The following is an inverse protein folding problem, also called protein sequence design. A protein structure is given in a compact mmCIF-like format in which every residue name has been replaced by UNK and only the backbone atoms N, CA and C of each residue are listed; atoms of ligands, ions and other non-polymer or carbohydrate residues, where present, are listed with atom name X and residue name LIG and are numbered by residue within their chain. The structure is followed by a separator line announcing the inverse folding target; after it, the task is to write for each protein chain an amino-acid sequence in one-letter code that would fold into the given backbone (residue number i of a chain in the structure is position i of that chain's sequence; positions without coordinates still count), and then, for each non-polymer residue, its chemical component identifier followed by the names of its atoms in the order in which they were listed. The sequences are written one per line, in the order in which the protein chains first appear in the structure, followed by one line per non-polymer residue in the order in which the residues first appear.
data_IF_144806238097
#
_entry.id   IF_144806238097
#
_cell.length_a   1.000
_cell.length_b   1.000
_cell.length_c   1.000
_cell.angle_alpha   90.00
_cell.angle_beta   90.00
_cell.angle_gamma   90.00
#
_symmetry.space_group_name_H-M   'P 1'
#
loop_
_entity.id
_entity.type
_entity.pdbx_description
1 polymer ?
#
# COMPACT_ATOMS: atom_id res chain seq x y z
N UNK A 1 2.69 18.06 14.25
CA UNK A 1 2.37 17.59 13.12
C UNK A 1 3.49 17.48 12.15
N UNK A 2 3.78 15.98 12.57
CA UNK A 2 5.02 15.48 11.88
C UNK A 2 4.87 14.21 11.02
N UNK A 3 5.53 13.71 10.26
CA UNK A 3 5.57 12.10 9.70
C UNK A 3 4.86 11.17 10.56
N UNK A 4 5.10 11.06 11.81
CA UNK A 4 4.85 10.04 12.94
C UNK A 4 3.46 10.07 13.02
N UNK A 5 2.93 11.72 13.11
CA UNK A 5 1.48 12.08 12.98
C UNK A 5 0.76 11.94 12.35
N UNK A 6 1.04 12.05 10.64
CA UNK A 6 0.43 11.61 9.64
C UNK A 6 0.13 10.44 9.19
N UNK A 7 1.52 9.51 9.88
CA UNK A 7 0.99 7.87 9.56
C UNK A 7 0.20 7.13 10.99
N UNK A 8 -0.03 8.12 11.83
CA UNK A 8 -0.66 7.48 13.03
C UNK A 8 -2.21 7.99 13.25
N UNK A 9 -2.25 9.00 12.68
CA UNK A 9 -3.97 9.86 12.58
C UNK A 9 -4.54 8.74 11.02
N UNK A 10 -3.47 8.95 10.03
CA UNK A 10 -4.57 7.80 8.92
C UNK A 10 -4.65 6.24 9.83
N UNK A 11 -3.50 5.98 10.17
CA UNK A 11 -4.01 4.96 10.84
C UNK A 11 -4.99 4.58 11.38
N UNK A 12 -5.29 5.76 12.18
CA UNK A 12 -6.68 5.51 13.43
C UNK A 12 -7.78 5.44 12.24
N UNK A 13 -7.99 6.65 11.44
CA UNK A 13 -8.97 6.64 10.39
C UNK A 13 -9.44 5.21 9.61
N UNK A 14 -8.32 4.22 9.36
CA UNK A 14 -8.48 2.89 8.88
C UNK A 14 -8.80 1.94 10.01
N UNK A 15 -8.32 2.37 11.64
CA UNK A 15 -8.60 1.17 12.52
C UNK A 15 -10.32 1.27 13.08
N UNK A 16 -10.91 2.73 12.86
CA UNK A 16 -12.08 2.85 13.03
C UNK A 16 -12.83 2.21 12.58
N UNK A 17 -12.67 1.84 10.98
CA UNK A 17 -13.38 1.76 9.87
C UNK A 17 -13.45 -0.38 10.25
N UNK A 18 -12.16 -0.53 11.13
CA UNK A 18 -11.73 -1.80 11.14
C UNK A 18 -12.64 -2.20 12.24
N UNK A 19 -12.64 -1.55 13.34
CA UNK A 19 -13.36 -1.83 15.16
C UNK A 19 -15.33 -1.48 14.24
N UNK A 20 -15.37 -0.82 13.76
CA UNK A 20 -16.74 -1.09 13.19
C UNK A 20 -17.38 -1.80 12.44
N UNK A 21 -17.02 -2.57 11.30
CA UNK A 21 -16.96 -3.33 10.05
C UNK A 21 -16.34 -4.26 10.11
N UNK A 22 -16.68 -4.91 9.37
CA UNK A 22 -16.06 -6.48 9.46
C UNK A 22 -16.39 -7.12 8.20
N UNK A 23 -16.49 -6.16 6.94
CA UNK A 23 -16.70 -6.14 5.73
C UNK A 23 -15.96 -7.68 5.01
N UNK A 24 -15.74 -7.99 3.86
CA UNK A 24 -14.72 -9.44 3.23
C UNK A 24 -13.44 -8.10 3.03
N UNK A 25 -13.44 -7.48 2.56
CA UNK A 25 -12.48 -6.21 1.91
C UNK A 25 -12.05 -5.29 2.68
N UNK A 26 -11.39 -4.92 3.78
CA UNK A 26 -10.95 -3.53 4.00
C UNK A 26 -9.92 -3.13 3.31
N UNK A 27 -9.84 -2.46 2.56
CA UNK A 27 -8.34 -1.66 1.75
C UNK A 27 -8.47 -0.50 2.50
N UNK A 28 -6.99 -0.10 2.20
CA UNK A 28 -6.36 1.18 3.19
C UNK A 28 -6.09 2.04 2.17
N UNK A 29 -5.94 1.61 0.98
CA UNK A 29 -6.45 2.50 -0.43
C UNK A 29 -4.94 3.02 -0.91
N UNK A 30 -5.00 4.27 -1.34
CA UNK A 30 -3.87 4.74 -2.00
C UNK A 30 -3.22 5.48 -1.01
N UNK A 31 -2.46 5.42 -0.12
CA UNK A 31 -1.29 6.08 0.65
C UNK A 31 0.05 6.78 0.38
N UNK A 32 0.70 5.75 -0.56
CA UNK A 32 1.97 6.36 -0.37
C UNK A 32 2.61 7.40 -0.90
N UNK A 33 2.00 8.28 -1.78
CA UNK A 33 2.37 9.39 -2.33
C UNK A 33 1.96 10.49 -1.13
N UNK A 34 1.03 9.98 -0.84
CA UNK A 34 0.35 10.89 0.36
C UNK A 34 1.04 11.41 1.81
N UNK A 35 1.41 9.74 2.10
CA UNK A 35 2.56 10.10 3.15
C UNK A 35 4.12 10.24 3.27
N UNK A 36 4.49 10.23 1.66
CA UNK A 36 5.94 10.59 1.46
C UNK A 36 5.77 12.12 1.34
N UNK A 37 4.74 12.55 1.34
CA UNK A 37 4.83 14.28 1.81
C UNK A 37 5.23 14.97 2.83
N UNK A 38 4.62 14.07 4.12
CA UNK A 38 5.00 14.59 5.35
C UNK A 38 6.61 14.11 5.66
N UNK A 39 7.00 12.90 5.21
CA UNK A 39 8.04 12.07 5.18
C UNK A 39 9.51 12.90 4.86
N UNK A 40 8.94 13.42 3.27
CA UNK A 40 10.11 13.66 2.50
C UNK A 40 10.43 15.25 3.51
N UNK A 41 9.33 16.04 4.08
CA UNK A 41 9.10 17.37 4.49
C UNK A 41 10.05 16.87 5.61
N UNK A 42 9.76 15.94 6.69
CA UNK A 42 10.51 15.69 8.08
C UNK A 42 12.18 15.00 7.45
N UNK A 43 12.13 14.97 6.68
CA UNK A 43 13.76 14.15 6.09
C UNK A 43 14.72 15.47 5.85
N UNK A 44 14.25 16.39 4.87
CA UNK A 44 15.05 17.75 4.60
C UNK A 44 15.05 18.56 5.63
N UNK A 45 14.14 18.51 6.92
CA UNK A 45 14.32 19.52 7.79
C UNK A 45 15.16 18.59 9.24
N UNK A 46 15.82 17.33 8.65
CA UNK A 46 16.30 16.77 9.57
C UNK A 46 16.18 15.87 11.09
N UNK A 47 14.80 16.23 10.90
CA UNK A 47 14.36 15.39 12.45
C UNK A 47 13.43 14.47 12.31
N UNK A 48 13.70 13.47 11.29
CA UNK A 48 13.96 12.00 10.83
C UNK A 48 14.88 11.51 10.37
N UNK A 49 15.42 10.79 10.28
CA UNK A 49 16.96 9.85 9.36
C UNK A 49 15.51 8.88 8.27
N UNK A 50 16.74 8.23 7.23
CA UNK A 50 15.40 7.60 6.18
C UNK A 50 15.45 6.03 7.01
N UNK A 51 16.09 5.47 7.82
CA UNK A 51 16.28 4.51 8.99
C UNK A 51 14.51 4.64 9.71
N UNK A 52 14.54 5.76 10.63
CA UNK A 52 13.10 6.10 11.07
C UNK A 52 12.12 6.42 10.33
N UNK A 53 12.36 6.58 9.15
CA UNK A 53 11.32 6.98 7.92
C UNK A 53 10.72 5.11 7.82
N UNK A 54 11.86 4.58 7.41
CA UNK A 54 11.31 3.33 6.93
C UNK A 54 10.48 2.53 8.39
N UNK A 55 11.05 2.69 9.53
CA UNK A 55 10.67 2.21 10.97
C UNK A 55 9.17 2.23 10.88
N UNK A 56 8.90 4.04 10.65
CA UNK A 56 7.25 3.88 10.89
C UNK A 56 6.20 3.13 9.35
N UNK A 57 7.02 3.40 8.47
CA UNK A 57 6.32 2.66 7.22
C UNK A 57 5.90 1.09 7.81
N UNK A 58 7.55 0.17 8.41
CA UNK A 58 7.76 -1.26 9.17
C UNK A 58 6.02 -1.09 9.77
N UNK A 59 5.90 0.04 10.86
CA UNK A 59 5.11 -0.15 12.02
C UNK A 59 3.63 -0.43 11.32
N UNK A 60 3.43 0.57 10.56
CA UNK A 60 1.99 0.79 9.94
C UNK A 60 1.55 -0.21 9.23
N UNK A 61 2.45 -1.25 8.67
CA UNK A 61 2.63 -2.54 7.94
C UNK A 61 2.06 -3.49 8.64
N UNK A 62 3.10 -3.73 9.84
CA UNK A 62 2.95 -4.42 10.78
C UNK A 62 1.43 -4.88 11.54
N UNK A 63 1.06 -3.28 11.74
CA UNK A 63 -0.38 -3.08 12.16
C UNK A 63 -1.59 -3.54 11.61
N UNK A 64 -1.31 -3.42 9.83
CA UNK A 64 -1.95 -3.88 8.91
C UNK A 64 -2.10 -5.38 8.92
N UNK A 65 -0.38 -6.05 8.84
CA UNK A 65 -0.34 -7.94 9.23
C UNK A 65 -1.32 -8.53 10.44
N UNK A 66 -1.56 -7.66 11.34
CA UNK A 66 -2.50 -7.94 12.12
C UNK A 66 -3.91 -7.97 12.13
N UNK A 67 -4.58 -7.33 11.51
CA UNK A 67 -6.02 -7.32 11.62
C UNK A 67 -6.37 -8.68 11.29
N UNK A 68 -7.70 -9.14 11.92
CA UNK A 68 -8.41 -9.79 11.91
C UNK A 68 -9.87 -9.82 12.28
N UNK A 69 -10.50 -10.77 11.75
CA UNK A 69 -12.25 -10.74 11.94
C UNK A 69 -12.18 -12.12 11.95
N UNK A 70 -13.56 -12.33 13.11
CA UNK A 70 -13.91 -13.38 13.39
C UNK A 70 -15.08 -14.14 12.17
N UNK A 71 -14.70 -15.15 11.38
CA UNK A 71 -15.45 -15.70 10.45
C UNK A 71 -16.15 -17.23 10.74
N UNK A 72 -17.09 -17.61 10.01
CA UNK A 72 -17.68 -18.91 10.64
C UNK A 72 -16.77 -19.79 9.37
N UNK A 73 -16.95 -21.26 9.78
CA UNK A 73 -16.10 -22.04 8.91
C UNK A 73 -16.91 -22.27 7.28
N UNK A 74 -17.63 -22.09 6.93
CA UNK A 74 -18.63 -21.94 5.76
C UNK A 74 -17.99 -20.75 4.80
N UNK A 75 -17.43 -19.38 5.77
CA UNK A 75 -17.18 -18.43 5.28
C UNK A 75 -15.01 -19.00 4.57
N UNK A 76 -14.83 -19.37 5.58
CA UNK A 76 -13.49 -19.72 5.52
C UNK A 76 -13.09 -20.84 4.11
N UNK A 77 -14.44 -21.73 3.66
CA UNK A 77 -14.29 -22.46 2.47
C UNK A 77 -14.31 -21.55 1.67
N UNK A 78 -15.19 -20.44 1.56
CA UNK A 78 -15.37 -19.92 0.36
C UNK A 78 -13.94 -18.68 -0.08
N UNK A 79 -13.56 -18.71 1.14
CA UNK A 79 -12.35 -17.26 1.65
C UNK A 79 -11.53 -17.91 2.27
N UNK A 80 -10.27 -18.41 1.44
CA UNK A 80 -9.47 -19.45 2.15
C UNK A 80 -8.39 -18.80 2.62
N UNK A 81 -7.56 -18.98 3.52
CA UNK A 81 -6.41 -17.80 4.00
C UNK A 81 -6.62 -17.00 5.02
N UNK A 82 -7.80 -16.85 5.51
CA UNK A 82 -8.53 -15.53 6.34
C UNK A 82 -8.02 -14.07 6.10
N UNK A 83 -8.12 -14.00 4.79
CA UNK A 83 -7.98 -12.72 3.78
C UNK A 83 -8.64 -11.16 4.50
N UNK A 84 -8.38 -10.18 4.63
CA UNK A 84 -8.67 -8.94 5.00
C UNK A 84 -8.54 -7.88 4.02
N UNK A 85 -8.04 -8.05 3.15
CA UNK A 85 -7.32 -7.08 1.94
C UNK A 85 -7.12 -6.01 2.12
N UNK A 86 -6.41 -5.71 2.91
CA UNK A 86 -6.23 -4.54 2.97
C UNK A 86 -5.13 -3.60 2.29
N UNK A 87 -5.82 -3.78 1.25
CA UNK A 87 -5.16 -3.30 -0.35
C UNK A 87 -4.60 -2.24 -0.18
N UNK A 88 -3.28 -2.15 -0.78
CA UNK A 88 -2.39 -0.87 -0.33
C UNK A 88 -1.86 -0.65 -1.45
N UNK A 89 -2.11 0.52 -2.43
CA UNK A 89 -1.63 0.93 -3.74
C UNK A 89 0.05 1.61 -3.69
N UNK A 90 0.88 0.83 -4.51
CA UNK A 90 1.90 1.71 -4.62
C UNK A 90 1.88 1.90 -6.52
N UNK A 91 2.88 3.10 -6.63
CA UNK A 91 2.96 3.15 -8.22
C UNK A 91 2.33 4.39 -8.56
N UNK A 92 1.23 4.20 -9.92
CA UNK A 92 0.45 5.16 -10.27
C UNK A 92 1.01 6.27 -11.12
N UNK A 93 0.56 6.96 -12.14
CA UNK A 93 0.32 7.71 -12.93
C UNK A 93 -0.24 9.09 -12.79
N UNK A 94 0.22 10.52 -12.44
CA UNK A 94 -0.61 11.49 -12.46
C UNK A 94 -1.20 11.95 -13.99
N UNK A 95 -0.17 12.06 -14.68
CA UNK A 95 -0.92 11.58 -16.38
C UNK A 95 0.24 10.78 -17.57
N UNK A 96 -0.14 11.48 -18.42
CA UNK A 96 0.65 10.97 -19.29
C UNK A 96 1.83 11.10 -19.69
N UNK A 97 2.91 11.84 -18.81
CA UNK A 97 4.12 12.41 -18.93
C UNK A 97 4.83 12.27 -17.77
N UNK A 98 4.18 11.97 -16.24
CA UNK A 98 4.82 12.12 -15.13
C UNK A 98 3.95 11.35 -13.98
N UNK A 99 5.21 10.54 -13.03
CA UNK A 99 4.55 8.89 -12.41
C UNK A 99 4.58 10.36 -10.77
N UNK A 100 3.92 9.09 -10.14
CA UNK A 100 2.98 9.31 -8.69
C UNK A 100 4.50 8.78 -7.74
N UNK A 101 5.03 7.80 -8.56
CA UNK A 101 6.21 6.84 -7.98
C UNK A 101 6.94 7.87 -6.65
N UNK A 102 7.32 7.32 -5.51
CA UNK A 102 7.42 8.50 -4.20
C UNK A 102 8.78 7.39 -3.80
N UNK A 103 9.51 7.62 -2.75
CA UNK A 103 10.40 6.99 -1.91
C UNK A 103 9.52 6.08 -1.02
N UNK A 104 8.59 6.88 -0.51
CA UNK A 104 7.61 5.83 0.33
C UNK A 104 6.73 4.76 -0.40
N UNK A 105 6.53 4.79 -1.59
CA UNK A 105 6.93 3.26 -2.65
C UNK A 105 7.42 2.00 -2.56
N UNK A 106 8.84 2.83 -2.70
CA UNK A 106 9.86 1.89 -2.38
C UNK A 106 9.98 0.96 -0.77
N UNK A 107 9.69 2.05 0.23
CA UNK A 107 9.81 1.94 1.43
C UNK A 107 8.34 0.71 1.84
N UNK A 108 7.36 1.01 1.33
CA UNK A 108 6.38 -0.61 1.43
C UNK A 108 6.56 -1.31 0.79
N UNK A 109 7.26 -1.74 -0.65
CA UNK A 109 7.78 -2.77 -1.00
C UNK A 109 8.78 -3.19 -0.16
N UNK A 110 9.48 -2.44 0.33
CA UNK A 110 10.83 -3.03 0.96
C UNK A 110 10.19 -3.95 2.64
N UNK A 111 9.26 -3.39 2.83
CA UNK A 111 8.38 -4.29 4.20
C UNK A 111 8.95 -5.49 4.04
N UNK A 112 8.59 -6.12 2.82
CA UNK A 112 8.59 -7.71 2.11
C UNK A 112 10.30 -7.84 2.75
N UNK A 113 11.26 -7.37 2.41
CA UNK A 113 12.79 -7.65 2.79
C UNK A 113 12.70 -7.83 4.45
N UNK A 114 12.14 -6.58 5.01
CA UNK A 114 12.76 -6.41 6.54
C UNK A 114 11.86 -7.38 7.36
N UNK A 115 10.47 -7.17 7.02
CA UNK A 115 9.61 -8.06 7.80
C UNK A 115 9.11 -9.98 6.93
N UNK A 116 10.02 -9.88 6.21
CA UNK A 116 9.16 -11.46 5.58
C UNK A 116 8.12 -11.15 4.59
N UNK A 117 7.81 -12.07 3.99
CA UNK A 117 6.80 -12.46 2.99
C UNK A 117 5.54 -12.85 3.63
N UNK A 118 4.81 -11.85 3.39
CA UNK A 118 3.02 -11.50 3.89
C UNK A 118 1.83 -11.71 2.95
N UNK A 119 0.83 -12.16 2.88
CA UNK A 119 -0.23 -12.09 2.27
C UNK A 119 -1.09 -10.58 2.67
N UNK A 120 -0.81 -9.89 3.33
CA UNK A 120 -1.12 -9.00 3.83
C UNK A 120 0.28 -7.93 3.86
N UNK A 121 -0.68 -6.66 4.07
CA UNK A 121 -1.36 -6.25 3.15
C UNK A 121 -1.07 -6.25 1.76
N UNK A 122 -2.52 -6.49 0.97
CA UNK A 122 -2.59 -6.91 -0.33
C UNK A 122 -1.90 -5.64 -0.85
N UNK A 123 -0.49 -6.10 -1.59
CA UNK A 123 0.36 -4.62 -2.24
C UNK A 123 -0.15 -4.73 -4.12
N UNK A 124 -0.23 -4.05 -4.33
CA UNK A 124 -0.53 -4.36 -5.54
C UNK A 124 -0.52 -2.92 -6.29
N UNK A 125 0.58 -2.96 -7.42
CA UNK A 125 1.36 -1.90 -7.91
C UNK A 125 0.68 -1.35 -8.72
N UNK A 126 -0.13 -0.07 -9.10
CA UNK A 126 -0.65 0.65 -10.20
C UNK A 126 0.57 0.19 -11.52
N UNK A 127 0.39 -0.50 -12.19
CA UNK A 127 1.84 -0.35 -13.77
C UNK A 127 1.17 0.20 -14.71
N UNK A 128 2.15 0.89 -14.75
CA UNK A 128 2.12 1.82 -16.81
C UNK A 128 3.63 1.18 -16.79
N UNK A 129 3.75 1.72 -18.27
CA UNK A 129 4.66 1.41 -19.19
C UNK A 129 5.79 2.36 -18.97
N UNK A 130 5.06 3.45 -18.78
CA UNK A 130 5.83 4.91 -18.13
C UNK A 130 6.03 5.31 -16.60
N UNK A 131 6.15 4.28 -16.12
CA UNK A 131 6.92 4.17 -14.88
C UNK A 131 8.18 4.31 -14.89
N UNK A 132 8.92 4.70 -13.77
CA UNK A 132 10.48 5.13 -14.07
C UNK A 132 11.00 3.31 -13.72
N UNK A 133 11.97 3.86 -14.82
CA UNK A 133 12.69 2.46 -15.17
C UNK A 133 13.09 1.51 -13.50
N UNK A 134 14.28 2.31 -12.87
CA UNK A 134 13.98 1.91 -11.47
C UNK A 134 12.93 1.10 -10.53
N UNK A 135 12.41 2.16 -10.16
CA UNK A 135 11.24 1.69 -9.79
C UNK A 135 9.94 0.30 -10.92
N UNK A 136 10.32 -0.02 -11.49
CA UNK A 136 9.82 -1.00 -13.02
C UNK A 136 10.78 -2.08 -12.46
N UNK A 137 11.81 -2.25 -12.10
CA UNK A 137 13.05 -2.91 -12.32
C UNK A 137 13.15 -3.76 -10.51
N UNK A 138 12.81 -2.51 -9.54
CA UNK A 138 12.91 -2.98 -8.02
C UNK A 138 11.54 -3.73 -7.86
N UNK A 139 10.39 -3.45 -8.41
CA UNK A 139 8.92 -4.29 -8.43
C UNK A 139 9.52 -5.74 -8.85
N UNK A 140 9.84 -5.74 -10.48
CA UNK A 140 10.09 -7.34 -10.88
C UNK A 140 11.18 -8.10 -9.69
N UNK A 141 12.39 -7.69 -9.16
CA UNK A 141 13.08 -8.56 -8.55
C UNK A 141 12.46 -8.15 -7.10
N UNK A 142 11.47 -7.61 -6.40
CA UNK A 142 10.67 -8.21 -5.09
C UNK A 142 10.09 -8.77 -5.50
N UNK A 143 9.34 -8.97 -6.85
CA UNK A 143 8.09 -10.13 -7.18
C UNK A 143 8.91 -11.43 -7.17
N UNK A 144 10.27 -11.55 -7.60
CA UNK A 144 10.78 -12.47 -8.39
C UNK A 144 11.25 -13.32 -6.23
N UNK A 145 11.73 -12.31 -5.66
CA UNK A 145 12.14 -12.94 -4.45
C UNK A 145 11.13 -13.32 -3.42
N UNK A 146 9.96 -12.58 -3.65
CA UNK A 146 8.78 -12.97 -2.54
C UNK A 146 7.59 -13.34 -3.15
N UNK A 147 7.20 -13.17 -4.14
CA UNK A 147 5.86 -13.49 -4.86
C UNK A 147 4.73 -12.98 -4.16
N UNK A 148 4.97 -12.37 -3.52
CA UNK A 148 3.66 -11.38 -2.82
C UNK A 148 3.20 -9.74 -2.89
N UNK A 149 3.16 -9.71 -4.51
CA UNK A 149 3.14 -8.48 -5.20
C UNK A 149 2.16 -8.42 -6.07
N UNK A 150 0.92 -7.63 -6.12
CA UNK A 150 0.40 -7.53 -7.08
C UNK A 150 0.21 -6.30 -8.66
N UNK A 151 -0.75 -7.08 -9.37
CA UNK A 151 0.09 -5.66 -10.55
C UNK A 151 -1.05 -5.15 -11.06
N UNK A 152 -1.98 -4.43 -11.25
CA UNK A 152 -3.29 -3.59 -12.29
C UNK A 152 -2.89 -2.89 -12.76
N UNK A 153 -3.38 -2.41 -14.18
CA UNK A 153 -3.23 -1.65 -15.18
C UNK A 153 -3.89 -0.02 -14.53
N UNK A 154 -2.73 0.88 -14.89
CA UNK A 154 -2.95 1.70 -14.22
C UNK A 154 -3.34 2.84 -15.46
N UNK A 155 -3.22 2.82 -16.80
CA UNK A 155 -3.97 3.54 -17.59
C UNK A 155 -5.44 2.64 -17.76
N UNK A 156 -6.09 1.50 -17.84
CA UNK A 156 -7.15 0.86 -18.25
C UNK A 156 -8.05 1.72 -16.74
N UNK A 157 -7.41 1.40 -15.81
CA UNK A 157 -8.59 2.01 -14.27
C UNK A 157 -8.80 3.58 -14.98
N UNK A 158 -7.74 4.80 -14.97
CA UNK A 158 -7.53 5.61 -15.18
C UNK A 158 -8.77 6.42 -16.17
N UNK A 159 -8.38 5.71 -17.34
CA UNK A 159 -9.42 5.70 -18.60
C UNK A 159 -10.75 5.27 -17.60
N UNK A 160 -11.59 4.06 -16.88
CA UNK A 160 -12.55 3.56 -16.62
C UNK A 160 -13.15 4.96 -15.74
N UNK A 161 -12.23 5.66 -15.03
CA UNK A 161 -12.73 6.53 -13.74
C UNK A 161 -12.67 7.54 -14.02
N UNK A 162 -11.88 8.21 -15.06
CA UNK A 162 -11.97 9.48 -15.55
C UNK A 162 -11.20 10.22 -14.42
N UNK A 163 -10.06 9.40 -13.48
CA UNK A 163 -9.33 10.13 -12.91
C UNK A 163 -8.72 9.65 -12.56
N UNK A 164 -6.99 10.78 -12.06
CA UNK A 164 -5.50 10.40 -11.85
C UNK A 164 -5.57 9.53 -10.41
N UNK A 165 -6.41 9.90 -9.11
CA UNK A 165 -6.48 9.79 -8.04
C UNK A 165 -7.46 8.53 -8.22
N UNK A 166 -6.42 7.34 -7.88
CA UNK A 166 -7.58 5.70 -7.66
C UNK A 166 -6.97 4.69 -6.95
N UNK A 167 -7.85 3.75 -6.37
CA UNK A 167 -7.69 3.06 -5.43
C UNK A 167 -8.18 1.44 -5.83
N UNK A 168 -7.75 0.51 -5.35
CA UNK A 168 -8.59 -0.96 -5.60
C UNK A 168 -8.86 -1.00 -4.47
N UNK A 169 -10.29 -1.67 -4.50
CA UNK A 169 -10.97 -2.43 -3.48
C UNK A 169 -11.05 -4.07 -3.44
N UNK A 170 -10.41 -4.38 -2.85
CA UNK A 170 -10.26 -5.85 -2.75
C UNK A 170 -9.45 -6.64 -3.54
N UNK A 171 -9.43 -7.11 -4.60
CA UNK A 171 -8.61 -7.65 -5.63
C UNK A 171 -8.39 -6.99 -6.57
N UNK A 172 -9.38 -6.32 -7.01
CA UNK A 172 -9.11 -5.91 -8.82
C UNK A 172 -10.39 -4.86 -8.90
N UNK A 173 -11.25 -4.37 -8.42
CA UNK A 173 -12.25 -3.39 -8.15
C UNK A 173 -11.86 -2.09 -7.98
N UNK A 174 -11.64 -1.21 -8.78
CA UNK A 174 -10.92 0.20 -9.00
C UNK A 174 -12.20 0.94 -8.66
#
# INVERSE_FOLDING_TARGET
TNAKEAVQWLYFGYLAAIKQQNGAAMSIGNIATFLDIYIERDLQDGTITESEAQELIDHLVLKLRCVKFARTPDYNQLFSGDPIWATLIVGEMLDAERSLVTKTDFRFIHTLDNMGNSPEPNLTILWSTKLPTGFKEYCSESSINHSAIQYESDELLADFLGTCDKSIACCVSG
#
